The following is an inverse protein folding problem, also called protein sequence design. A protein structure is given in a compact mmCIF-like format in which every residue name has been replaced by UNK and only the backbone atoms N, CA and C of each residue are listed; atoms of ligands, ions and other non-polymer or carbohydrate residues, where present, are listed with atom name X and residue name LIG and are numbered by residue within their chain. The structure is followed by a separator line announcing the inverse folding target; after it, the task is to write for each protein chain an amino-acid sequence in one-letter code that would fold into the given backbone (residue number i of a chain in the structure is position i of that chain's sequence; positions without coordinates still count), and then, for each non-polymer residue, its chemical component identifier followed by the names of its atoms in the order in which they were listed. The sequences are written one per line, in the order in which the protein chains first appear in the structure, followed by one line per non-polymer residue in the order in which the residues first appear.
data_IF_676974058439
#
_entry.id   IF_676974058439
#
_cell.length_a   1.000
_cell.length_b   1.000
_cell.length_c   1.000
_cell.angle_alpha   90.00
_cell.angle_beta   90.00
_cell.angle_gamma   90.00
#
_symmetry.space_group_name_H-M   'P 1'
#
loop_
_entity.id
_entity.type
_entity.pdbx_description
1 polymer ?
#
# COMPACT_ATOMS: atom_id res chain seq x y z
N UNK A 1 2.84 34.47 -36.16
CA UNK A 1 2.83 33.69 -35.06
C UNK A 1 2.66 31.79 -35.54
N UNK A 2 3.89 31.22 -36.06
CA UNK A 2 3.26 29.74 -36.46
C UNK A 2 3.54 29.05 -35.78
N UNK A 3 2.18 28.80 -35.16
CA UNK A 3 1.64 27.59 -33.99
C UNK A 3 2.71 26.59 -34.86
N UNK A 4 3.88 25.97 -34.23
CA UNK A 4 4.30 24.58 -34.73
C UNK A 4 3.53 23.26 -34.89
N UNK A 5 2.72 22.61 -35.78
CA UNK A 5 1.74 21.78 -35.64
C UNK A 5 2.48 20.46 -35.23
N UNK A 6 3.93 20.22 -34.92
CA UNK A 6 4.49 19.18 -34.28
C UNK A 6 4.43 19.45 -32.96
N UNK A 7 4.32 20.93 -32.24
CA UNK A 7 4.32 20.79 -30.57
C UNK A 7 3.17 20.60 -30.39
N UNK A 8 2.09 20.75 -31.28
CA UNK A 8 0.55 20.64 -30.39
C UNK A 8 0.38 19.25 -31.13
N UNK A 9 0.79 18.15 -30.96
CA UNK A 9 0.67 16.78 -31.54
C UNK A 9 1.13 16.30 -30.64
N UNK A 10 2.48 16.99 -30.48
CA UNK A 10 3.42 16.06 -29.45
C UNK A 10 2.93 16.30 -27.66
N UNK A 11 2.04 17.42 -27.75
CA UNK A 11 1.31 18.27 -26.57
C UNK A 11 -0.32 17.15 -26.48
N UNK A 12 -0.85 16.94 -27.26
CA UNK A 12 -1.94 15.96 -27.50
C UNK A 12 -1.58 14.33 -27.16
N UNK A 13 -0.96 13.59 -27.43
CA UNK A 13 0.10 12.52 -27.50
C UNK A 13 -0.03 12.39 -25.82
N UNK A 14 0.78 13.53 -25.60
CA UNK A 14 1.19 13.29 -23.39
C UNK A 14 -0.02 13.32 -22.86
N UNK A 15 -0.67 13.86 -23.31
CA UNK A 15 -2.30 14.16 -22.45
C UNK A 15 -3.21 12.97 -22.81
N UNK A 16 -3.36 12.30 -23.73
CA UNK A 16 -3.52 10.90 -24.18
C UNK A 16 -2.63 10.06 -23.48
N UNK A 17 -1.61 9.92 -23.35
CA UNK A 17 -1.47 8.77 -22.33
C UNK A 17 -1.27 9.08 -21.08
N UNK A 18 -1.89 10.46 -20.15
CA UNK A 18 -2.09 10.73 -19.08
C UNK A 18 -3.36 10.30 -18.77
N UNK A 19 -3.96 10.05 -19.53
CA UNK A 19 -5.34 9.60 -19.52
C UNK A 19 -5.95 8.76 -19.72
N UNK A 20 -4.61 7.41 -20.03
CA UNK A 20 -4.92 6.09 -20.05
C UNK A 20 -3.98 5.57 -19.02
N UNK A 21 -3.29 6.18 -18.45
CA UNK A 21 -2.69 5.93 -17.07
C UNK A 21 -3.05 5.90 -16.02
N UNK A 22 -3.87 7.39 -16.01
CA UNK A 22 -5.30 7.56 -15.05
C UNK A 22 -5.68 6.62 -14.80
N UNK A 23 -6.62 5.99 -16.08
CA UNK A 23 -7.71 5.22 -16.16
C UNK A 23 -7.44 3.36 -15.85
N UNK A 24 -6.05 3.20 -16.14
CA UNK A 24 -5.24 1.63 -15.59
C UNK A 24 -4.94 1.95 -14.09
N UNK A 25 -4.92 3.07 -13.44
CA UNK A 25 -5.06 3.27 -12.04
C UNK A 25 -6.54 3.23 -11.35
N UNK A 26 -7.42 3.85 -12.07
CA UNK A 26 -8.66 3.97 -11.37
C UNK A 26 -8.74 2.18 -11.64
N UNK A 27 -8.99 2.00 -12.50
CA UNK A 27 -9.13 -0.07 -12.72
C UNK A 27 -8.35 -0.59 -12.14
N UNK A 28 -7.15 -0.46 -11.58
CA UNK A 28 -6.46 -1.00 -10.46
C UNK A 28 -7.15 -1.20 -9.13
N UNK A 29 -7.52 0.17 -9.15
CA UNK A 29 -7.96 0.65 -7.69
C UNK A 29 -9.29 0.04 -7.54
N UNK A 30 -10.39 -0.06 -8.74
CA UNK A 30 -10.90 -0.63 -8.22
C UNK A 30 -11.07 -2.62 -8.20
N UNK A 31 -10.11 -2.68 -8.74
CA UNK A 31 -9.88 -4.20 -8.58
C UNK A 31 -9.26 -4.68 -7.36
N UNK A 32 -8.13 -3.76 -6.90
CA UNK A 32 -7.72 -3.77 -5.27
C UNK A 32 -9.03 -3.97 -4.51
N UNK A 33 -10.02 -2.43 -4.56
CA UNK A 33 -11.11 -2.55 -3.90
C UNK A 33 -12.48 -3.71 -4.07
N UNK A 34 -12.35 -4.24 -5.00
CA UNK A 34 -13.01 -5.70 -5.13
C UNK A 34 -12.49 -7.01 -4.36
N UNK A 35 -11.42 -6.81 -4.71
CA UNK A 35 -10.15 -7.49 -3.59
C UNK A 35 -10.50 -7.74 -2.31
N UNK A 36 -10.28 -6.10 -1.79
CA UNK A 36 -11.09 -6.16 -0.67
C UNK A 36 -11.80 -6.56 0.02
N UNK A 37 -12.62 -5.87 -0.75
CA UNK A 37 -14.33 -6.31 -0.44
C UNK A 37 -14.09 -7.77 -0.42
N UNK A 38 -13.90 -8.64 -1.40
CA UNK A 38 -13.80 -10.04 -1.28
C UNK A 38 -13.23 -10.69 -0.20
N UNK A 39 -11.59 -10.07 0.45
CA UNK A 39 -11.58 -10.54 1.85
C UNK A 39 -12.13 -9.80 3.35
N UNK A 40 -13.02 -8.66 2.71
CA UNK A 40 -13.41 -8.61 3.46
C UNK A 40 -15.18 -9.33 4.03
N UNK A 41 -15.79 -9.38 3.28
CA UNK A 41 -16.90 -10.53 2.95
C UNK A 41 -16.17 -12.11 3.44
N UNK A 42 -14.94 -12.30 3.07
CA UNK A 42 -14.54 -13.55 3.46
C UNK A 42 -14.38 -13.50 5.21
N UNK A 43 -13.85 -12.71 5.58
CA UNK A 43 -13.48 -12.23 6.68
C UNK A 43 -14.42 -12.12 7.51
N UNK A 44 -16.13 -11.41 7.39
CA UNK A 44 -17.30 -11.09 7.67
C UNK A 44 -17.96 -12.22 7.99
N UNK A 45 -17.75 -13.31 6.77
CA UNK A 45 -18.56 -14.53 6.60
C UNK A 45 -17.90 -15.11 7.50
N UNK A 46 -16.59 -15.42 8.27
CA UNK A 46 -15.91 -16.34 9.32
C UNK A 46 -16.16 -15.53 10.58
N UNK A 47 -16.99 -14.64 10.76
CA UNK A 47 -18.19 -14.09 12.27
C UNK A 47 -16.71 -13.67 12.97
N UNK A 48 -15.39 -14.22 13.47
CA UNK A 48 -14.61 -14.14 13.59
C UNK A 48 -13.27 -14.96 13.31
N UNK A 49 -12.48 -14.24 12.75
CA UNK A 49 -11.11 -15.08 12.23
C UNK A 49 -10.50 -15.43 13.60
N UNK A 50 -11.40 -16.18 14.50
CA UNK A 50 -9.94 -17.17 15.43
C UNK A 50 -9.41 -17.84 14.73
N UNK A 51 -7.83 -17.95 14.83
CA UNK A 51 -7.21 -18.46 14.80
C UNK A 51 -7.30 -19.71 15.09
N UNK A 52 -7.49 -20.62 14.05
CA UNK A 52 -7.94 -21.84 14.19
C UNK A 52 -6.47 -23.04 14.45
N UNK A 53 -6.68 -23.63 15.61
CA UNK A 53 -5.12 -24.22 16.07
C UNK A 53 -4.91 -25.12 15.09
N UNK A 54 -3.46 -24.96 14.52
CA UNK A 54 -3.05 -25.79 13.37
C UNK A 54 -3.38 -27.51 13.13
N UNK A 55 -4.03 -27.51 12.30
CA UNK A 55 -4.56 -29.05 11.83
C UNK A 55 -3.43 -30.08 12.18
N UNK A 56 -3.61 -30.75 12.97
CA UNK A 56 -2.83 -32.24 12.71
C UNK A 56 -1.10 -31.47 13.08
N UNK A 57 -0.39 -32.88 13.56
CA UNK A 57 1.17 -32.61 13.44
C UNK A 57 1.28 -32.49 12.33
N UNK A 58 1.65 -31.28 11.45
CA UNK A 58 2.71 -30.88 10.48
C UNK A 58 3.88 -31.37 10.21
N UNK A 59 4.14 -31.96 9.07
CA UNK A 59 5.60 -32.31 8.83
C UNK A 59 6.73 -31.24 8.46
N UNK A 60 7.86 -31.41 9.10
CA UNK A 60 8.86 -30.25 8.81
C UNK A 60 8.89 -29.79 7.65
N UNK A 61 8.41 -29.91 6.70
CA UNK A 61 8.81 -29.48 5.34
C UNK A 61 7.48 -29.30 5.16
N UNK A 62 6.00 -29.43 5.37
CA UNK A 62 5.11 -28.85 5.11
C UNK A 62 4.62 -27.58 6.22
N UNK A 63 5.35 -27.55 7.40
CA UNK A 63 5.95 -26.80 8.49
C UNK A 63 6.55 -25.32 7.68
N UNK A 64 7.60 -25.55 7.15
CA UNK A 64 8.60 -24.75 6.63
C UNK A 64 7.91 -24.35 5.14
N UNK A 65 7.16 -24.94 4.39
CA UNK A 65 6.04 -24.50 3.22
C UNK A 65 5.35 -23.32 3.89
N UNK A 66 4.43 -23.79 4.91
CA UNK A 66 3.46 -23.15 6.08
C UNK A 66 3.84 -21.16 5.81
N UNK A 67 5.54 -21.48 6.65
CA UNK A 67 5.96 -20.72 6.78
C UNK A 67 6.40 -19.24 5.60
N UNK A 68 6.59 -20.21 4.79
CA UNK A 68 6.96 -19.33 3.53
C UNK A 68 5.79 -19.28 2.73
N UNK A 69 4.89 -19.38 2.83
CA UNK A 69 3.10 -19.13 2.39
C UNK A 69 2.60 -17.91 3.05
N UNK A 70 2.84 -18.25 4.60
CA UNK A 70 2.36 -16.79 4.95
C UNK A 70 2.99 -15.50 5.16
N UNK A 71 4.80 -15.89 4.64
CA UNK A 71 5.68 -14.84 4.44
C UNK A 71 5.26 -13.89 3.35
N UNK A 72 4.87 -14.72 2.02
CA UNK A 72 4.78 -14.09 1.09
C UNK A 72 3.16 -13.88 0.84
N UNK A 73 2.22 -13.86 2.02
CA UNK A 73 1.04 -13.70 1.84
C UNK A 73 0.90 -12.41 2.53
N UNK A 74 1.42 -12.55 3.49
CA UNK A 74 2.33 -10.75 4.41
C UNK A 74 3.24 -10.07 3.39
N UNK A 75 3.84 -10.04 2.58
CA UNK A 75 4.40 -9.12 2.02
C UNK A 75 3.28 -8.36 0.95
N UNK A 76 2.39 -9.17 -0.26
CA UNK A 76 1.51 -8.71 -0.67
C UNK A 76 0.70 -8.08 0.66
N UNK A 77 0.07 -8.10 1.84
CA UNK A 77 -0.62 -7.41 2.48
C UNK A 77 -0.05 -5.82 2.76
N UNK A 78 1.37 -6.20 3.18
CA UNK A 78 1.71 -4.87 3.42
C UNK A 78 2.21 -4.05 2.17
N UNK A 79 2.48 -4.58 0.97
CA UNK A 79 2.79 -3.76 -0.66
C UNK A 79 1.21 -2.53 -0.43
N UNK A 80 -0.15 -3.60 -0.59
CA UNK A 80 -1.69 -2.86 -0.26
C UNK A 80 -1.57 -2.03 1.05
N UNK A 81 -0.92 -2.51 1.95
CA UNK A 81 -1.18 -1.26 3.21
C UNK A 81 -0.12 0.10 2.65
N UNK A 82 0.76 -0.64 2.03
CA UNK A 82 1.50 1.08 2.07
C UNK A 82 0.62 1.61 0.95
N UNK A 83 0.11 0.80 -0.17
CA UNK A 83 -0.60 1.86 -0.99
C UNK A 83 -1.21 2.52 -0.78
N UNK A 84 -2.53 1.79 -0.14
CA UNK A 84 -3.71 3.18 0.69
C UNK A 84 -3.61 3.47 1.77
N UNK A 85 -2.47 3.48 2.59
CA UNK A 85 -1.56 4.73 3.31
C UNK A 85 -1.08 5.57 2.59
N UNK A 86 -0.56 5.22 1.23
CA UNK A 86 -0.11 6.59 0.61
C UNK A 86 -1.27 7.42 -0.14
N UNK A 87 -2.34 6.87 -0.76
CA UNK A 87 -3.75 7.12 -0.94
C UNK A 87 -4.57 7.98 0.01
N UNK A 88 -4.25 8.10 1.01
CA UNK A 88 -5.38 8.33 1.81
C UNK A 88 -4.26 9.88 2.49
N UNK A 89 -2.95 9.63 2.93
CA UNK A 89 -1.91 10.75 2.80
C UNK A 89 -2.31 11.89 2.33
N UNK A 90 -2.57 11.28 0.61
CA UNK A 90 -1.97 11.99 -0.43
C UNK A 90 -3.37 12.84 -1.01
N UNK A 91 -4.70 12.37 -0.30
CA UNK A 91 -5.63 12.74 0.03
C UNK A 91 -6.01 13.40 1.04
N UNK A 92 -5.25 13.70 1.90
CA UNK A 92 -5.60 14.66 3.18
C UNK A 92 -4.98 15.74 2.83
N UNK A 93 -4.03 16.31 2.04
CA UNK A 93 -3.51 16.92 1.75
C UNK A 93 -4.20 18.34 1.40
N UNK A 94 -5.66 17.87 0.75
CA UNK A 94 -6.28 18.89 -0.04
C UNK A 94 -7.52 19.19 0.98
N UNK A 95 -7.93 20.11 1.43
CA UNK A 95 -9.17 20.33 2.17
C UNK A 95 -10.50 21.06 1.73
N UNK A 96 -11.06 19.35 0.98
CA UNK A 96 -12.23 19.66 0.60
C UNK A 96 -12.84 18.44 0.61
N UNK A 97 -14.22 18.10 0.84
CA UNK A 97 -15.13 17.31 1.35
C UNK A 97 -14.43 15.50 1.06
N UNK A 98 -14.09 15.43 0.00
CA UNK A 98 -12.90 14.44 0.01
C UNK A 98 -11.87 13.83 0.65
N UNK A 99 -11.66 14.28 1.43
CA UNK A 99 -10.67 14.20 2.46
C UNK A 99 -10.59 13.44 3.60
N UNK A 100 -10.26 11.85 3.47
CA UNK A 100 -10.35 11.00 4.37
C UNK A 100 -10.29 11.15 6.01
N UNK A 101 -9.26 12.15 6.28
CA UNK A 101 -9.20 12.43 7.90
C UNK A 101 -10.30 13.81 8.38
N UNK A 102 -10.61 14.40 7.39
CA UNK A 102 -11.83 15.67 7.51
C UNK A 102 -13.05 14.56 7.68
N UNK A 103 -13.44 14.27 6.89
CA UNK A 103 -14.70 13.10 6.62
C UNK A 103 -14.87 12.34 7.45
N UNK A 104 -13.43 12.30 8.61
CA UNK A 104 -14.01 11.04 10.04
C UNK A 104 -12.92 11.68 10.94
N UNK A 105 -13.57 13.27 11.14
CA UNK A 105 -13.24 13.63 12.27
C UNK A 105 -11.31 13.35 12.87
N UNK A 106 -10.53 12.85 12.20
CA UNK A 106 -9.19 12.56 12.56
C UNK A 106 -8.40 13.69 12.41
N UNK A 107 -7.12 13.86 13.55
CA UNK A 107 -5.95 15.03 13.29
C UNK A 107 -5.25 14.62 12.08
N UNK A 108 -5.08 13.70 11.67
CA UNK A 108 -3.82 13.07 10.77
C UNK A 108 -3.89 11.51 10.12
N UNK A 109 -3.76 11.39 9.20
CA UNK A 109 -3.49 10.22 8.32
C UNK A 109 -3.12 8.99 9.36
N UNK A 110 -2.21 8.91 10.04
CA UNK A 110 -1.22 8.20 10.82
C UNK A 110 -2.46 8.02 12.27
N UNK A 111 -3.36 8.90 12.70
CA UNK A 111 -4.48 8.66 13.50
C UNK A 111 -5.43 7.74 12.65
N UNK A 112 -5.93 8.12 12.11
CA UNK A 112 -6.97 7.53 10.90
C UNK A 112 -6.68 5.68 11.36
N UNK A 113 -5.05 6.01 10.56
CA UNK A 113 -4.84 4.58 10.46
C UNK A 113 -4.45 3.90 11.66
N UNK A 114 -4.22 4.19 12.44
CA UNK A 114 -3.68 3.70 14.00
C UNK A 114 -4.85 2.92 14.22
N UNK A 115 -6.27 3.77 14.05
CA UNK A 115 -7.36 3.60 14.68
C UNK A 115 -8.29 2.29 14.03
N UNK A 116 -8.29 2.85 12.25
CA UNK A 116 -8.64 1.83 11.43
C UNK A 116 -8.21 0.33 11.82
N UNK A 117 -6.25 0.44 11.51
CA UNK A 117 -6.18 -0.98 11.34
C UNK A 117 -5.33 -1.61 12.73
N UNK A 118 -5.60 -0.43 14.34
CA UNK A 118 -5.57 -1.30 15.33
C UNK A 118 -3.58 -1.33 15.57
N UNK A 119 -3.12 -0.47 15.29
CA UNK A 119 -1.87 0.16 14.87
C UNK A 119 -1.46 0.86 16.28
N UNK A 120 -0.15 0.68 16.47
CA UNK A 120 0.39 1.70 17.53
C UNK A 120 0.82 2.89 16.84
N UNK A 121 0.68 3.92 17.22
CA UNK A 121 0.27 5.05 16.76
C UNK A 121 1.91 5.50 15.81
N UNK A 122 3.51 4.86 16.60
CA UNK A 122 4.82 5.37 15.90
C UNK A 122 4.39 4.26 14.58
N UNK A 123 3.90 3.06 14.78
CA UNK A 123 4.04 2.10 13.13
C UNK A 123 2.89 2.68 12.27
N UNK A 124 1.90 3.76 12.39
CA UNK A 124 1.03 3.82 11.75
C UNK A 124 2.16 5.38 10.87
N UNK A 125 2.57 6.26 11.90
CA UNK A 125 3.24 7.56 11.42
C UNK A 125 4.55 6.94 10.33
N UNK A 126 5.38 5.49 10.91
CA UNK A 126 5.92 5.08 9.63
C UNK A 126 5.43 4.72 8.48
N UNK A 127 4.91 4.14 8.83
CA UNK A 127 3.72 3.70 7.33
C UNK A 127 3.57 4.50 6.45
N UNK A 128 2.61 5.67 7.00
CA UNK A 128 2.60 6.97 6.41
C UNK A 128 4.06 7.56 5.57
N UNK A 129 5.01 7.74 6.05
CA UNK A 129 6.15 7.61 6.11
C UNK A 129 6.77 6.81 4.62
N UNK A 130 7.42 5.40 4.75
CA UNK A 130 6.90 4.84 3.67
C UNK A 130 6.17 5.32 2.36
N UNK A 131 5.24 5.07 2.52
CA UNK A 131 3.95 5.11 1.62
C UNK A 131 4.16 6.41 0.82
N UNK A 132 4.72 7.98 1.12
CA UNK A 132 4.94 8.86 0.73
C UNK A 132 6.13 8.80 -0.06
N UNK A 133 7.47 8.03 0.60
CA UNK A 133 8.59 7.46 0.02
C UNK A 133 8.49 7.17 -1.62
N UNK A 134 7.35 6.00 -1.34
CA UNK A 134 6.95 5.41 -2.25
C UNK A 134 6.10 5.29 -3.39
N UNK A 135 5.06 6.25 -3.07
CA UNK A 135 4.27 6.92 -3.89
C UNK A 135 4.52 7.94 -5.23
N UNK A 136 4.07 7.57 -6.34
CA UNK A 136 4.20 8.73 -7.59
C UNK A 136 3.33 9.76 -6.99
N UNK A 137 3.97 11.22 -7.43
CA UNK A 137 3.91 12.53 -7.11
C UNK A 137 3.25 13.15 -8.24
N UNK A 138 2.86 13.96 -7.90
CA UNK A 138 1.93 15.05 -8.90
C UNK A 138 2.45 16.42 -8.67
N UNK A 139 3.19 16.77 -10.19
CA UNK A 139 3.52 18.33 -9.66
C UNK A 139 2.10 19.17 -10.15
N UNK A 140 2.49 20.56 -10.09
CA UNK A 140 1.10 21.23 -10.36
C UNK A 140 0.80 21.49 -11.50
N UNK A 141 1.34 20.77 -12.31
CA UNK A 141 0.56 20.84 -13.57
C UNK A 141 -0.04 19.06 -13.87
N UNK A 142 -0.45 18.58 -13.07
CA UNK A 142 -0.93 17.28 -13.12
C UNK A 142 -0.16 16.36 -13.72
N UNK A 143 1.54 16.60 -13.94
CA UNK A 143 1.97 15.60 -14.78
C UNK A 143 2.45 14.48 -13.36
N UNK A 144 2.65 13.27 -13.94
CA UNK A 144 2.65 12.26 -12.69
C UNK A 144 4.17 12.35 -12.85
N UNK A 145 4.77 12.39 -11.38
CA UNK A 145 6.32 12.74 -11.36
C UNK A 145 6.68 10.99 -10.61
N UNK A 146 8.29 10.37 -10.81
CA UNK A 146 8.26 9.51 -10.12
C UNK A 146 8.41 9.50 -8.43
N UNK A 147 7.98 8.37 -7.80
CA UNK A 147 8.30 8.43 -6.32
C UNK A 147 9.72 8.61 -5.90
N UNK A 148 9.83 9.32 -4.94
CA UNK A 148 11.00 9.76 -4.13
C UNK A 148 12.00 8.50 -4.52
N UNK A 149 11.59 7.27 -3.66
CA UNK A 149 12.83 6.22 -3.58
C UNK A 149 11.96 5.41 -5.05
N UNK A 150 12.31 5.22 -6.11
CA UNK A 150 11.97 4.23 -7.69
C UNK A 150 11.82 3.09 -7.47
N UNK A 151 12.79 3.00 -6.64
CA UNK A 151 13.97 1.35 -6.67
C UNK A 151 12.84 0.82 -5.66
N UNK A 152 12.67 1.44 -4.12
CA UNK A 152 11.80 0.98 -3.32
C UNK A 152 10.43 0.85 -3.77
N UNK A 153 9.83 1.87 -4.58
CA UNK A 153 7.95 1.42 -5.28
C UNK A 153 8.12 0.43 -6.04
N UNK A 154 8.83 0.35 -6.91
CA UNK A 154 9.25 -1.07 -7.81
C UNK A 154 9.30 -2.37 -6.63
N UNK A 155 10.55 -2.74 -5.70
CA UNK A 155 10.06 -3.67 -4.95
C UNK A 155 8.69 -3.72 -3.93
N UNK A 156 8.22 -3.15 -3.80
CA UNK A 156 6.60 -3.07 -2.57
C UNK A 156 5.70 -3.52 -3.72
N UNK A 157 5.69 -3.05 -5.29
CA UNK A 157 4.79 -3.15 -6.42
C UNK A 157 5.23 -4.92 -6.79
N UNK A 158 5.90 -5.28 -6.57
CA UNK A 158 6.85 -6.98 -6.78
C UNK A 158 6.77 -7.49 -5.72
N UNK A 159 6.34 -7.74 -4.60
CA UNK A 159 6.85 -8.29 -3.55
C UNK A 159 7.33 -9.93 -3.32
N UNK A 160 6.83 -10.69 -4.34
CA UNK A 160 7.10 -11.89 -5.12
C UNK A 160 8.46 -12.20 -5.97
N UNK A 161 8.78 -11.07 -6.55
CA UNK A 161 9.87 -11.05 -7.95
C UNK A 161 11.22 -11.15 -7.31
N UNK A 162 11.03 -10.54 -6.22
CA UNK A 162 12.56 -9.48 -5.79
C UNK A 162 14.21 -11.22 -5.36
N UNK A 163 14.63 -11.05 -6.05
CA UNK A 163 15.90 -11.93 -6.04
C UNK A 163 16.53 -11.34 -4.38
N UNK A 164 16.61 -12.57 -3.60
CA UNK A 164 17.36 -13.09 -2.33
C UNK A 164 18.91 -11.96 -2.01
N UNK A 165 18.58 -10.58 -3.13
CA UNK A 165 19.93 -9.69 -3.03
C UNK A 165 19.28 -9.00 -1.86
N UNK A 166 18.08 -7.97 -2.06
CA UNK A 166 17.72 -7.18 -1.94
C UNK A 166 16.71 -7.71 -0.12
N UNK A 167 16.37 -8.57 0.56
CA UNK A 167 16.35 -9.09 1.80
C UNK A 167 16.86 -8.38 2.70
N UNK A 168 18.15 -7.78 2.95
CA UNK A 168 19.34 -7.10 3.32
C UNK A 168 18.74 -5.81 3.98
N UNK A 169 18.18 -5.17 3.04
CA UNK A 169 17.67 -3.28 3.47
C UNK A 169 16.50 -3.24 3.66
N UNK A 170 15.45 -4.26 3.03
CA UNK A 170 13.76 -4.91 2.85
C UNK A 170 13.42 -5.34 4.28
N UNK A 171 14.01 -5.98 5.17
CA UNK A 171 13.84 -6.47 6.11
C UNK A 171 13.49 -5.46 7.56
N UNK A 172 14.32 -4.77 7.66
CA UNK A 172 14.21 -3.88 8.65
C UNK A 172 12.99 -3.09 8.60
N UNK A 173 12.98 -2.77 7.56
CA UNK A 173 11.29 -1.68 7.10
C UNK A 173 10.00 -2.53 7.35
N UNK A 174 9.86 -3.93 6.64
CA UNK A 174 8.77 -4.64 7.44
C UNK A 174 8.71 -4.77 8.44
N UNK A 175 9.87 -5.29 9.13
CA UNK A 175 10.14 -5.82 10.28
C UNK A 175 9.55 -5.04 11.73
N UNK A 176 9.94 -3.16 10.73
CA UNK A 176 9.29 -2.44 11.36
C UNK A 176 7.54 -2.25 11.66
N UNK A 177 7.19 -2.81 10.41
CA UNK A 177 5.74 -2.69 10.15
C UNK A 177 4.89 -3.65 11.04
N UNK A 178 5.68 -5.34 11.49
CA UNK A 178 5.08 -6.08 12.03
C UNK A 178 5.79 -6.21 13.69
N UNK A 179 6.13 -4.55 14.01
CA UNK A 179 6.34 -4.57 15.51
C UNK A 179 5.28 -4.10 16.60
N UNK A 180 4.05 -4.71 16.30
CA UNK A 180 2.77 -4.49 17.28
C UNK A 180 2.46 -5.53 17.83
N UNK A 181 2.95 -6.49 17.50
CA UNK A 181 2.67 -7.97 18.01
C UNK A 181 3.76 -8.72 19.59
N UNK A 182 4.84 -8.10 19.50
CA UNK A 182 5.91 -8.04 20.62
C UNK A 182 5.59 -7.15 21.80
N UNK A 183 4.96 -6.03 21.77
CA UNK A 183 4.66 -4.99 23.04
C UNK A 183 3.39 -5.41 24.07
N UNK A 184 2.42 -6.37 23.34
CA UNK A 184 1.74 -7.12 24.39
C UNK A 184 1.99 -8.78 25.22
N UNK A 185 3.17 -9.06 24.81
CA UNK A 185 3.34 -10.48 25.50
C UNK A 185 4.74 -9.89 26.55
N UNK A 186 4.40 -8.55 27.15
CA UNK A 186 6.14 -8.34 28.05
C UNK A 186 5.76 -7.08 28.90
N UNK A 187 4.13 -7.64 30.19
CA UNK A 187 3.58 -6.96 31.63
C UNK A 187 3.33 -7.84 31.92
#
# INVERSE_FOLDING_TARGET
MTTNPAASLRELALRELASRELALRELALRELASCITLLGELVATAGSVTPHPLPLPLSPDELLKAVTDLGDAQAVLDAVKVAVAGEVVRRSVVLDDDNPVMHTSHASPATLLAERWRLPLPAARQLCRVAEGVAPRQSILGEVLPAPFPVLAAAIAEPLAMPAAADRELTPLLLLLAAPLQAQCGA
#
